data_IF_908360083563
#
_entry.id   IF_908360083563
#
_cell.length_a   1.000
_cell.length_b   1.000
_cell.length_c   1.000
_cell.angle_alpha   90.00
_cell.angle_beta   90.00
_cell.angle_gamma   90.00
#
_symmetry.space_group_name_H-M   'P 1'
#
loop_
_entity.id
_entity.type
_entity.pdbx_description
1 polymer ?
#
# COMPACT_ATOMS: atom_id res chain seq x y z
N UNK A 1 -1.32 23.16 -14.93
CA UNK A 1 -0.30 22.26 -14.70
C UNK A 1 -0.69 21.26 -14.49
N UNK A 2 -1.24 19.97 -14.80
CA UNK A 2 -1.18 18.65 -14.31
C UNK A 2 0.01 18.49 -13.57
N UNK A 3 -0.05 18.12 -11.98
CA UNK A 3 0.97 17.23 -12.21
C UNK A 3 1.11 15.70 -12.54
N UNK A 4 1.73 15.12 -12.92
CA UNK A 4 2.49 14.23 -13.42
C UNK A 4 1.85 12.95 -12.56
N UNK A 5 0.83 12.42 -12.67
CA UNK A 5 0.35 11.13 -11.91
C UNK A 5 1.74 10.35 -12.08
N UNK A 6 2.19 10.62 -11.46
CA UNK A 6 3.57 9.42 -10.66
C UNK A 6 3.36 8.47 -10.99
N UNK A 7 3.35 7.15 -12.05
CA UNK A 7 3.30 6.06 -12.36
C UNK A 7 4.40 5.17 -11.54
N UNK A 8 5.14 6.28 -10.65
CA UNK A 8 5.78 5.08 -9.58
C UNK A 8 5.44 3.83 -9.11
N UNK A 9 6.36 2.60 -9.21
CA UNK A 9 5.57 1.35 -8.15
C UNK A 9 6.20 1.84 -7.27
N UNK A 10 4.66 1.75 -5.98
CA UNK A 10 4.49 1.84 -4.93
C UNK A 10 4.67 0.32 -3.98
N UNK A 11 3.78 -0.68 -4.29
CA UNK A 11 3.79 -1.71 -4.18
C UNK A 11 4.69 -2.73 -4.94
N UNK A 12 5.75 -3.01 -4.17
CA UNK A 12 6.76 -4.04 -4.68
C UNK A 12 7.10 -5.42 -4.64
N UNK A 13 7.77 -6.06 -5.13
CA UNK A 13 7.72 -7.70 -4.53
C UNK A 13 8.27 -7.47 -3.26
N UNK A 14 9.50 -6.14 -2.80
CA UNK A 14 9.85 -6.29 -1.60
C UNK A 14 8.54 -6.31 -0.10
N UNK A 15 7.80 -5.20 -0.57
CA UNK A 15 6.63 -5.26 0.09
C UNK A 15 5.60 -6.21 0.52
N UNK A 16 5.43 -6.78 -0.85
CA UNK A 16 4.69 -7.76 -1.03
C UNK A 16 4.80 -8.75 0.35
N UNK A 17 6.46 -9.53 0.17
CA UNK A 17 7.07 -9.92 1.03
C UNK A 17 6.93 -9.64 2.78
N UNK A 18 6.76 -8.48 2.96
CA UNK A 18 7.01 -7.86 4.33
C UNK A 18 5.25 -8.08 4.79
N UNK A 19 4.49 -7.74 4.08
CA UNK A 19 3.25 -7.70 3.90
C UNK A 19 2.75 -9.54 4.28
N UNK A 20 2.75 -10.20 3.65
CA UNK A 20 2.79 -11.96 3.58
C UNK A 20 2.98 -12.38 5.19
N UNK A 21 4.45 -11.97 5.50
CA UNK A 21 5.10 -12.31 6.83
C UNK A 21 3.96 -11.92 7.84
N UNK A 22 3.10 -10.68 8.10
CA UNK A 22 1.94 -10.27 9.11
C UNK A 22 0.41 -10.88 8.56
N UNK A 23 0.08 -11.33 7.33
CA UNK A 23 -1.11 -11.41 6.96
C UNK A 23 -1.70 -12.60 7.68
N UNK A 24 -2.90 -12.02 8.19
CA UNK A 24 -3.51 -13.13 9.15
C UNK A 24 -4.55 -14.40 7.95
N UNK A 25 -4.21 -15.43 7.86
CA UNK A 25 -4.40 -16.48 7.12
C UNK A 25 -6.02 -16.52 7.08
N UNK A 26 -6.76 -16.22 8.12
CA UNK A 26 -8.06 -16.29 8.21
C UNK A 26 -8.57 -15.49 7.74
N UNK A 27 -7.95 -14.05 6.68
CA UNK A 27 -8.78 -12.95 6.36
C UNK A 27 -8.18 -13.19 4.85
N UNK A 28 -7.98 -14.30 4.66
CA UNK A 28 -7.63 -13.90 2.75
C UNK A 28 -8.46 -14.22 1.97
N UNK A 29 -9.26 -14.80 2.02
CA UNK A 29 -10.62 -14.78 1.51
C UNK A 29 -11.49 -13.62 1.06
N UNK A 30 -12.04 -12.86 2.44
CA UNK A 30 -12.59 -11.68 2.73
C UNK A 30 -11.57 -10.79 2.00
N UNK A 31 -10.45 -10.60 2.16
CA UNK A 31 -9.98 -9.52 1.37
C UNK A 31 -9.26 -9.72 0.25
N UNK A 32 -9.56 -10.84 -0.50
CA UNK A 32 -9.23 -10.95 -2.01
C UNK A 32 -10.22 -10.89 -2.52
N UNK A 33 -11.79 -11.50 -1.67
CA UNK A 33 -12.78 -11.16 -2.92
C UNK A 33 -13.57 -9.44 -3.04
N UNK A 34 -12.92 -8.86 -1.61
CA UNK A 34 -12.66 -7.34 -2.06
C UNK A 34 -11.67 -6.48 -2.80
N UNK A 35 -10.56 -7.44 -3.16
CA UNK A 35 -9.91 -7.04 -4.20
C UNK A 35 -10.38 -7.48 -5.42
N UNK A 36 -11.51 -8.09 -5.97
CA UNK A 36 -12.17 -8.29 -6.97
C UNK A 36 -11.66 -9.63 -7.66
N UNK A 37 -11.27 -10.20 -6.77
CA UNK A 37 -10.88 -12.49 -6.77
C UNK A 37 -12.04 -12.85 -7.29
N UNK A 38 -12.38 -13.75 -7.52
CA UNK A 38 -13.49 -14.62 -7.40
C UNK A 38 -13.42 -15.89 -6.50
N UNK A 39 -14.11 -16.11 -5.28
CA UNK A 39 -14.08 -17.09 -4.16
C UNK A 39 -13.81 -18.30 -5.14
N UNK A 40 -13.92 -18.48 -6.60
CA UNK A 40 -13.36 -19.95 -6.97
C UNK A 40 -11.63 -20.02 -7.57
N UNK A 41 -11.75 -18.48 -7.58
CA UNK A 41 -10.37 -18.69 -8.01
C UNK A 41 -9.36 -18.48 -6.82
N UNK A 42 -9.28 -17.93 -5.44
CA UNK A 42 -8.70 -18.21 -4.76
C UNK A 42 -8.78 -19.34 -4.42
N UNK A 43 -9.76 -20.45 -4.15
CA UNK A 43 -9.99 -21.51 -3.09
C UNK A 43 -8.91 -22.58 -4.50
N UNK A 44 -9.24 -22.15 -5.83
CA UNK A 44 -8.18 -23.03 -6.71
C UNK A 44 -6.48 -22.80 -6.23
N UNK A 45 -6.06 -21.74 -6.09
CA UNK A 45 -4.97 -21.29 -5.30
C UNK A 45 -5.08 -21.93 -4.51
N UNK A 46 -5.47 -21.78 -3.16
CA UNK A 46 -5.79 -22.61 -1.97
C UNK A 46 -4.94 -23.73 -1.98
N UNK A 47 -5.79 -24.83 -3.13
CA UNK A 47 -5.65 -26.17 -2.99
C UNK A 47 -4.59 -25.96 -3.78
N UNK A 48 -3.37 -25.49 -4.42
CA UNK A 48 -2.08 -25.58 -4.74
C UNK A 48 -1.28 -25.61 -3.68
N UNK A 49 -1.79 -24.41 -3.57
CA UNK A 49 -0.66 -24.33 -1.98
C UNK A 49 -0.65 -25.13 -0.70
N UNK A 50 -1.49 -25.46 -0.66
CA UNK A 50 -1.90 -26.82 0.36
C UNK A 50 -0.82 -28.40 -0.22
N UNK A 51 -0.94 -28.62 -1.48
CA UNK A 51 0.08 -29.59 -1.89
C UNK A 51 1.59 -29.09 -1.70
N UNK A 52 1.72 -27.70 -1.87
CA UNK A 52 2.85 -26.78 -1.32
C UNK A 52 3.18 -26.96 0.07
N UNK A 53 2.87 -27.15 1.14
CA UNK A 53 2.35 -26.61 2.77
C UNK A 53 2.73 -25.40 2.70
N UNK A 54 2.58 -24.56 2.20
CA UNK A 54 2.89 -22.98 2.35
C UNK A 54 1.70 -21.72 1.96
N UNK A 55 0.83 -21.83 3.07
CA UNK A 55 -0.27 -20.61 3.39
C UNK A 55 0.87 -19.52 2.51
N UNK A 56 1.49 -19.34 3.30
CA UNK A 56 2.35 -17.71 2.91
C UNK A 56 2.30 -17.51 1.38
N UNK A 57 2.98 -18.50 0.31
CA UNK A 57 2.87 -18.79 -1.09
C UNK A 57 1.77 -18.24 -1.36
N UNK A 58 0.74 -18.91 -0.71
CA UNK A 58 -1.24 -18.51 -1.51
C UNK A 58 -1.14 -17.12 -1.54
N UNK A 59 -1.06 -16.24 0.03
CA UNK A 59 -0.71 -14.49 -0.25
C UNK A 59 0.27 -14.25 -1.29
N UNK A 60 1.27 -14.71 -1.38
CA UNK A 60 2.03 -14.13 -2.08
C UNK A 60 1.42 -14.02 -3.62
N UNK A 61 0.78 -15.16 -4.32
CA UNK A 61 0.83 -15.11 -5.57
C UNK A 61 -0.85 -14.85 -5.47
N UNK A 62 -1.71 -14.60 -4.33
CA UNK A 62 -2.91 -13.79 -4.92
C UNK A 62 -2.61 -12.00 -4.69
N UNK A 63 -1.20 -11.35 -3.92
CA UNK A 63 -0.52 -9.86 -3.96
C UNK A 63 0.21 -9.68 -5.59
N UNK A 64 0.69 -11.36 -5.84
CA UNK A 64 1.42 -10.63 -7.03
C UNK A 64 0.68 -10.70 -8.53
N UNK A 65 -0.66 -11.66 -8.36
CA UNK A 65 -1.82 -11.47 -9.36
C UNK A 65 -2.42 -10.08 -9.25
N UNK A 66 -2.81 -9.93 -7.92
CA UNK A 66 -3.34 -8.14 -7.99
C UNK A 66 -2.76 -7.22 -8.46
N UNK A 67 -1.58 -6.90 -8.04
CA UNK A 67 -0.63 -6.32 -8.53
C UNK A 67 -0.19 -6.08 -9.91
N UNK A 68 -0.30 -7.44 -10.65
CA UNK A 68 -0.14 -7.12 -12.00
C UNK A 68 -1.56 -7.17 -12.93
N UNK A 69 -2.59 -7.20 -12.22
CA UNK A 69 -3.73 -6.72 -12.84
C UNK A 69 -4.19 -5.36 -12.46
N UNK A 70 -4.05 -5.06 -11.44
CA UNK A 70 -4.61 -3.26 -10.83
C UNK A 70 -3.29 -2.25 -11.25
N UNK A 71 -3.15 -2.05 -12.31
CA UNK A 71 -2.30 -1.04 -13.00
C UNK A 71 -1.22 -0.66 -11.71
N UNK A 72 -0.73 0.78 -11.64
CA UNK A 72 0.86 1.00 -11.09
C UNK A 72 0.45 2.47 -10.46
N UNK A 73 1.31 2.64 -9.25
CA UNK A 73 1.42 4.25 -8.40
C UNK A 73 0.29 4.18 -7.32
N UNK A 74 0.01 4.90 -6.65
CA UNK A 74 -0.80 5.49 -5.93
C UNK A 74 -2.21 4.97 -5.56
N UNK A 75 -2.67 4.91 -6.65
CA UNK A 75 -4.05 4.71 -6.74
C UNK A 75 -4.37 2.80 -6.22
N UNK A 76 -2.98 2.16 -6.76
CA UNK A 76 -3.12 0.93 -6.68
C UNK A 76 -2.89 0.73 -4.92
N UNK A 77 -2.10 1.58 -4.54
CA UNK A 77 -1.33 1.27 -3.14
C UNK A 77 -2.46 2.01 -2.24
N UNK A 78 -3.04 3.07 -2.39
CA UNK A 78 -4.51 3.36 -1.85
C UNK A 78 -5.49 2.34 -1.64
N UNK A 79 -5.57 1.67 -2.25
CA UNK A 79 -6.60 0.61 -2.80
C UNK A 79 -6.31 -1.00 -2.21
N UNK A 80 -5.59 -1.49 -2.21
CA UNK A 80 -4.89 -2.41 -1.11
C UNK A 80 -4.76 -1.71 0.26
N UNK A 81 -4.45 -0.79 0.75
CA UNK A 81 -4.69 -0.09 1.78
C UNK A 81 -5.74 0.00 2.54
N UNK A 82 -7.15 0.57 1.61
CA UNK A 82 -8.11 0.67 2.34
C UNK A 82 -8.68 -1.06 2.76
N UNK A 83 -8.23 -1.82 1.13
CA UNK A 83 -8.97 -3.07 1.59
C UNK A 83 -7.79 -3.56 2.73
N UNK A 84 -7.06 -3.53 3.21
CA UNK A 84 -5.97 -4.10 4.51
C UNK A 84 -7.01 -3.70 5.87
N UNK A 85 -6.79 -1.71 5.51
CA UNK A 85 -7.90 -1.15 6.79
C UNK A 85 -9.22 -1.91 7.38
N UNK A 86 -9.93 -1.97 6.47
CA UNK A 86 -11.65 -2.17 6.52
C UNK A 86 -11.49 -3.81 7.53
N UNK A 87 -10.84 -4.90 6.85
CA UNK A 87 -10.18 -6.06 7.71
C UNK A 87 -9.29 -5.91 8.66
N UNK A 88 -8.86 -4.72 9.25
CA UNK A 88 -7.94 -4.81 9.96
C UNK A 88 -6.54 -5.55 10.35
N UNK A 89 -5.98 -5.18 9.13
CA UNK A 89 -4.74 -5.50 8.79
C UNK A 89 -3.88 -4.82 9.40
N UNK A 90 -4.00 -3.89 10.62
CA UNK A 90 -3.07 -2.63 10.91
C UNK A 90 -1.39 -2.33 10.29
N UNK A 91 -0.90 -3.50 10.76
CA UNK A 91 0.57 -3.56 10.46
C UNK A 91 1.18 -3.64 8.64
N UNK A 92 -0.53 -3.96 8.11
CA UNK A 92 0.24 -4.19 6.46
C UNK A 92 -0.20 -2.58 5.85
N UNK A 93 -1.15 -1.79 6.27
CA UNK A 93 -1.56 -0.54 6.50
C UNK A 93 -0.24 0.12 6.71
N UNK A 94 0.23 0.17 7.77
CA UNK A 94 1.21 0.83 8.16
C UNK A 94 2.79 0.71 7.02
N UNK A 95 2.96 -0.39 6.69
CA UNK A 95 3.79 -0.75 5.68
C UNK A 95 3.32 -0.12 4.52
N UNK A 96 2.02 -0.34 3.93
CA UNK A 96 1.77 0.43 2.33
C UNK A 96 1.96 1.84 2.65
N UNK A 97 1.54 2.48 3.87
CA UNK A 97 1.59 3.95 4.34
C UNK A 97 2.88 4.41 4.15
N UNK A 98 3.73 3.71 4.56
CA UNK A 98 5.55 4.34 4.46
C UNK A 98 5.87 4.27 3.20
N UNK A 99 5.17 3.18 2.51
CA UNK A 99 5.50 3.10 0.99
C UNK A 99 5.18 4.45 0.31
N UNK A 100 4.08 4.49 0.36
CA UNK A 100 3.21 6.31 -0.64
C UNK A 100 4.12 6.98 0.55
N UNK A 101 4.35 7.24 1.32
CA UNK A 101 5.77 8.71 1.72
C UNK A 101 6.60 8.25 1.19
N UNK A 102 7.25 7.13 0.63
CA UNK A 102 8.94 7.11 0.54
C UNK A 102 8.54 7.64 -1.53
N UNK A 103 7.66 7.06 -1.80
CA UNK A 103 7.15 7.99 -3.00
C UNK A 103 6.87 8.98 -3.57
N UNK A 104 5.44 9.53 -2.28
CA UNK A 104 5.05 10.43 -2.61
C UNK A 104 5.08 11.17 -1.14
N UNK A 105 6.40 11.70 -0.74
CA UNK A 105 6.62 12.30 0.56
C UNK A 105 5.39 13.09 1.02
N UNK A 106 4.55 13.18 2.41
CA UNK A 106 3.74 14.31 2.44
C UNK A 106 4.40 15.50 2.52
N UNK A 107 3.75 16.74 1.46
CA UNK A 107 4.06 18.04 1.45
C UNK A 107 4.62 18.62 2.32
N UNK A 108 5.53 18.70 3.46
CA UNK A 108 6.05 19.13 4.30
C UNK A 108 5.29 20.77 4.49
N UNK A 109 4.65 20.91 5.25
CA UNK A 109 3.49 22.14 4.57
C UNK A 109 4.78 23.46 5.18
N UNK A 110 4.42 24.48 4.00
CA UNK A 110 5.61 25.64 4.54
C UNK A 110 5.77 26.20 5.66
N UNK A 111 7.00 25.84 5.86
CA UNK A 111 7.35 26.58 7.41
C UNK A 111 7.25 27.67 6.81
N UNK A 112 7.01 28.35 8.17
CA UNK A 112 6.14 29.46 8.11
C UNK A 112 7.83 30.53 8.13
N UNK A 113 7.83 31.24 6.84
CA UNK A 113 8.05 32.05 6.71
C UNK A 113 8.45 33.03 7.80
N UNK A 114 9.76 32.96 8.09
CA UNK A 114 9.95 33.88 9.55
C UNK A 114 10.10 34.96 9.09
N UNK A 115 9.06 35.53 8.85
CA UNK A 115 9.13 36.86 8.35
C UNK A 115 9.57 37.79 9.97
N UNK A 116 10.39 37.75 9.51
CA UNK A 116 11.20 38.89 11.01
C UNK A 116 11.22 40.20 9.56
N UNK A 117 10.20 40.79 9.62
CA UNK A 117 10.33 41.93 8.94
C UNK A 117 11.44 42.62 9.94
N UNK A 118 12.05 43.52 9.19
CA UNK A 118 13.18 44.23 9.09
C UNK A 118 12.77 45.21 10.16
N UNK A 119 13.46 45.83 11.13
CA UNK A 119 12.88 46.60 12.21
C UNK A 119 13.96 48.10 11.44
N UNK A 120 12.99 48.71 11.00
CA UNK A 120 13.25 50.11 10.79
C UNK A 120 14.44 50.57 11.44
N UNK A 121 15.38 51.59 11.09
CA UNK A 121 16.66 52.33 11.25
C UNK A 121 16.34 53.29 12.35
N UNK A 122 16.05 54.23 13.29
CA UNK A 122 16.15 54.52 13.96
C UNK A 122 14.60 55.38 14.18
N UNK A 123 14.27 55.16 15.25
CA UNK A 123 13.33 56.57 16.03
C UNK A 123 14.13 57.05 17.14
N UNK A 124 14.94 58.29 17.84
CA UNK A 124 14.93 59.30 19.25
C UNK A 124 16.21 58.48 19.98
#
# INVERSE_FOLDING_TARGET
MAAASDDRPIITDSLNLKIVGIFPLNKIDDVFVELGFKQVDIEKRRVIAQLSSSLDRLVTDLLSSWKTKHGCGYDQAQTLKAAMKKHSIDGAVELIQEAIDEVNPPTKGSLPKENVNTLPPNLL
#
